data_IF_046735220744
#
_entry.id   IF_046735220744
#
_cell.length_a   1.000
_cell.length_b   1.000
_cell.length_c   1.000
_cell.angle_alpha   90.00
_cell.angle_beta   90.00
_cell.angle_gamma   90.00
#
_symmetry.space_group_name_H-M   'P 1'
#
loop_
_entity.id
_entity.type
_entity.pdbx_description
1 polymer ?
#
# COMPACT_ATOMS: atom_id res chain seq x y z
N UNK A 1 9.19 14.32 18.95
CA UNK A 1 7.96 14.32 17.76
C UNK A 1 8.45 14.76 16.56
N UNK A 2 8.59 14.07 15.81
CA UNK A 2 9.79 14.62 14.53
C UNK A 2 8.51 14.61 13.36
N UNK A 3 8.11 16.01 13.00
CA UNK A 3 6.96 15.81 12.11
C UNK A 3 8.26 15.46 10.49
N UNK A 4 6.32 14.39 9.87
CA UNK A 4 6.90 14.42 8.38
C UNK A 4 6.83 15.04 7.18
N UNK A 5 7.67 15.95 6.72
CA UNK A 5 7.80 16.70 5.58
C UNK A 5 5.89 16.34 4.48
N UNK A 6 5.70 17.18 4.56
CA UNK A 6 4.35 17.62 3.60
C UNK A 6 4.59 17.08 2.38
N UNK A 7 4.71 15.85 1.73
CA UNK A 7 4.63 15.94 0.01
C UNK A 7 4.20 17.44 -1.17
N UNK A 8 5.26 17.97 -1.60
CA UNK A 8 4.77 19.58 -1.87
C UNK A 8 3.71 18.80 -2.96
N UNK A 9 2.88 19.36 -3.24
CA UNK A 9 1.90 19.76 -4.24
C UNK A 9 2.65 20.06 -5.55
N UNK A 10 2.57 18.77 -6.44
CA UNK A 10 3.02 18.67 -7.95
C UNK A 10 2.18 18.32 -8.52
N UNK A 11 1.03 19.31 -8.86
CA UNK A 11 -0.22 19.16 -9.77
C UNK A 11 -0.47 20.33 -10.57
N UNK A 12 0.30 20.88 -11.46
CA UNK A 12 -0.03 21.95 -12.29
C UNK A 12 0.54 21.06 -13.56
N UNK A 13 -0.43 19.99 -14.14
CA UNK A 13 -0.18 19.58 -15.47
C UNK A 13 -1.00 20.50 -16.48
N UNK A 14 -0.45 20.90 -17.64
CA UNK A 14 -1.08 21.42 -18.67
C UNK A 14 -2.42 20.71 -18.70
N UNK A 15 -3.47 20.63 -18.97
CA UNK A 15 -4.46 20.26 -19.58
C UNK A 15 -4.69 20.09 -21.40
N UNK A 16 -3.46 20.37 -21.96
CA UNK A 16 -3.08 19.99 -23.47
C UNK A 16 -3.10 18.70 -23.58
N UNK A 17 -3.46 18.81 -25.20
CA UNK A 17 -3.52 17.38 -25.61
C UNK A 17 -1.92 17.16 -25.85
N UNK A 18 -1.30 16.06 -25.32
CA UNK A 18 0.02 15.94 -25.78
C UNK A 18 -0.07 15.80 -27.41
N UNK A 19 1.45 15.82 -28.04
CA UNK A 19 1.58 15.64 -29.02
C UNK A 19 2.28 14.20 -29.44
N UNK A 20 2.40 13.90 -30.33
CA UNK A 20 2.81 12.05 -30.82
C UNK A 20 4.19 11.97 -30.22
N UNK A 21 5.10 13.14 -30.24
CA UNK A 21 6.19 12.79 -30.35
C UNK A 21 6.53 13.03 -28.45
N UNK A 22 5.75 13.77 -28.04
CA UNK A 22 5.27 13.86 -26.46
C UNK A 22 5.36 12.22 -25.46
N UNK A 23 4.40 11.73 -26.93
CA UNK A 23 3.64 10.53 -25.79
C UNK A 23 4.64 9.33 -26.32
N UNK A 24 5.29 9.77 -27.16
CA UNK A 24 6.37 7.94 -27.40
C UNK A 24 7.79 9.08 -26.67
N UNK A 25 7.90 9.50 -26.13
CA UNK A 25 9.28 10.25 -25.15
C UNK A 25 8.23 9.61 -23.86
N UNK A 26 6.85 9.63 -23.33
CA UNK A 26 6.53 8.97 -22.66
C UNK A 26 6.32 7.56 -21.87
N UNK A 27 6.23 6.87 -23.33
CA UNK A 27 6.14 5.50 -23.89
C UNK A 27 7.80 4.82 -23.22
N UNK A 28 8.76 5.42 -23.66
CA UNK A 28 10.04 4.69 -23.96
C UNK A 28 10.66 5.19 -22.08
N UNK A 29 10.12 6.29 -21.38
CA UNK A 29 10.34 6.01 -20.29
C UNK A 29 9.42 5.44 -19.17
N UNK A 30 8.21 4.75 -19.54
CA UNK A 30 7.40 3.92 -19.26
C UNK A 30 7.97 2.50 -19.05
N UNK A 31 8.85 2.04 -20.41
CA UNK A 31 9.23 1.07 -20.62
C UNK A 31 10.40 0.60 -19.76
N UNK A 32 11.16 1.81 -19.72
CA UNK A 32 12.37 1.81 -19.23
C UNK A 32 11.81 1.59 -17.15
N UNK A 33 10.90 1.83 -16.72
CA UNK A 33 10.84 2.08 -15.51
C UNK A 33 10.25 0.74 -15.49
N UNK A 34 9.77 -0.02 -16.53
CA UNK A 34 9.02 -1.06 -16.11
C UNK A 34 10.60 -2.22 -15.85
N UNK A 35 11.27 -2.48 -16.89
CA UNK A 35 12.35 -3.02 -17.07
C UNK A 35 13.47 -2.96 -15.82
N UNK A 36 13.38 -1.51 -15.19
CA UNK A 36 14.10 -1.77 -13.96
C UNK A 36 12.73 -2.16 -12.84
N UNK A 37 12.06 -2.51 -12.58
CA UNK A 37 11.33 -3.04 -11.96
C UNK A 37 10.90 -4.32 -11.97
N UNK A 38 10.89 -4.93 -12.95
CA UNK A 38 11.01 -6.18 -13.26
C UNK A 38 12.43 -6.88 -12.83
N UNK A 39 13.42 -5.87 -12.82
CA UNK A 39 14.61 -6.64 -12.82
C UNK A 39 15.09 -6.17 -11.10
N UNK A 40 14.25 -6.31 -10.21
CA UNK A 40 14.12 -5.96 -9.08
C UNK A 40 14.39 -4.42 -8.22
N UNK A 41 15.07 -3.58 -9.34
CA UNK A 41 15.91 -1.96 -9.00
C UNK A 41 14.46 -0.90 -9.45
N UNK A 42 14.14 -1.26 -8.05
CA UNK A 42 12.86 -0.38 -8.03
C UNK A 42 13.45 0.75 -6.90
N UNK A 43 13.02 2.45 -7.48
CA UNK A 43 13.48 3.32 -6.68
C UNK A 43 13.32 3.41 -5.32
N UNK A 44 14.17 3.81 -4.43
CA UNK A 44 13.74 4.03 -2.97
C UNK A 44 12.58 5.29 -2.78
N UNK A 45 11.47 4.30 -1.78
CA UNK A 45 10.30 5.25 -1.78
C UNK A 45 8.87 5.03 -2.71
N UNK A 46 9.82 3.88 -3.49
CA UNK A 46 8.40 4.05 -4.75
C UNK A 46 8.21 2.33 -4.34
N UNK A 47 6.79 1.96 -3.66
CA UNK A 47 6.19 1.43 -3.06
C UNK A 47 5.90 0.06 -3.52
N UNK A 48 6.24 0.08 -4.40
CA UNK A 48 6.64 -1.47 -5.30
C UNK A 48 7.64 -2.04 -5.25
N UNK A 49 9.30 -1.08 -4.69
CA UNK A 49 10.20 -1.96 -4.35
C UNK A 49 10.65 -2.76 -3.18
N UNK A 50 9.55 -2.91 -2.32
CA UNK A 50 9.60 -3.57 -1.16
C UNK A 50 8.30 -4.71 -0.67
N UNK A 51 8.73 -5.99 -1.25
CA UNK A 51 8.27 -6.99 -0.82
C UNK A 51 7.84 -6.75 0.59
N UNK A 52 7.21 -5.95 1.16
CA UNK A 52 6.67 -5.60 2.96
C UNK A 52 5.48 -7.18 2.28
N UNK A 53 6.08 -8.02 2.76
CA UNK A 53 5.18 -8.77 3.78
C UNK A 53 4.11 -8.34 4.77
N UNK A 54 3.04 -8.03 4.16
CA UNK A 54 1.79 -7.09 4.77
C UNK A 54 1.40 -8.59 5.78
N UNK A 55 2.07 -9.28 6.61
CA UNK A 55 1.19 -9.91 7.42
C UNK A 55 1.49 -9.47 8.34
N UNK A 56 0.55 -8.27 9.23
CA UNK A 56 0.72 -8.56 10.41
C UNK A 56 -0.63 -9.82 10.67
N UNK A 57 0.17 -11.23 11.54
CA UNK A 57 -0.59 -12.10 11.70
C UNK A 57 -1.72 -11.24 12.46
N UNK A 58 -2.72 -11.34 12.31
CA UNK A 58 -4.10 -11.02 13.77
C UNK A 58 -4.36 -11.96 13.67
N UNK A 59 -4.65 -12.25 14.97
CA UNK A 59 -5.14 -13.07 15.81
C UNK A 59 -6.98 -13.07 15.30
N UNK A 60 -7.86 -13.94 14.99
CA UNK A 60 -8.92 -13.98 14.57
C UNK A 60 -9.87 -14.59 15.63
N UNK A 61 -10.75 -14.46 15.23
CA UNK A 61 -12.13 -14.71 16.60
C UNK A 61 -12.52 -16.32 16.00
N UNK A 62 -12.44 -17.09 16.86
CA UNK A 62 -12.74 -18.61 16.11
C UNK A 62 -14.39 -18.73 15.85
N UNK A 63 -15.17 -18.03 16.35
CA UNK A 63 -16.53 -17.65 16.38
C UNK A 63 -17.29 -17.09 15.01
N UNK A 64 -16.40 -16.07 14.75
CA UNK A 64 -16.78 -14.88 13.75
C UNK A 64 -15.98 -14.94 12.89
N UNK A 65 -14.28 -15.28 13.13
CA UNK A 65 -13.38 -14.89 11.62
C UNK A 65 -13.03 -13.64 11.68
N UNK A 66 -13.62 -12.78 12.28
CA UNK A 66 -13.14 -11.24 12.01
C UNK A 66 -11.78 -11.30 13.06
N UNK A 67 -10.99 -9.95 12.84
CA UNK A 67 -9.73 -9.82 13.69
C UNK A 67 -10.44 -9.43 15.04
N UNK A 68 -9.53 -10.06 15.98
CA UNK A 68 -9.92 -10.43 17.48
C UNK A 68 -9.50 -9.56 18.30
N UNK A 69 -10.49 -8.60 18.44
CA UNK A 69 -10.60 -7.70 19.29
C UNK A 69 -11.22 -8.28 20.81
N UNK A 70 -10.54 -8.07 21.72
CA UNK A 70 -11.37 -8.40 23.11
C UNK A 70 -12.15 -7.40 24.14
N UNK A 71 -13.16 -7.36 24.44
CA UNK A 71 -13.77 -6.47 25.54
C UNK A 71 -14.52 -7.37 26.26
N UNK A 72 -14.21 -6.86 28.04
CA UNK A 72 -14.60 -7.91 28.78
C UNK A 72 -14.23 -9.80 28.89
N UNK A 73 -13.33 -9.90 28.28
CA UNK A 73 -13.03 -11.33 27.97
C UNK A 73 -13.99 -12.17 26.91
N UNK A 74 -14.74 -11.64 26.33
CA UNK A 74 -15.73 -11.51 25.00
C UNK A 74 -14.74 -11.11 23.76
N UNK A 75 -15.37 -11.66 22.69
CA UNK A 75 -15.18 -11.14 21.26
C UNK A 75 -15.89 -9.97 20.98
N UNK A 76 -15.30 -8.49 21.12
CA UNK A 76 -15.82 -7.65 20.60
C UNK A 76 -16.84 -7.37 19.87
N UNK A 77 -16.82 -8.27 18.55
CA UNK A 77 -17.82 -8.41 17.21
C UNK A 77 -19.13 -9.43 17.40
N UNK A 78 -18.59 -10.54 18.56
CA UNK A 78 -19.60 -11.43 18.39
C UNK A 78 -19.80 -12.18 19.53
N UNK A 79 -19.49 -11.23 20.72
CA UNK A 79 -20.00 -11.29 21.90
C UNK A 79 -19.40 -12.95 22.85
N UNK A 80 -18.39 -13.83 21.78
CA UNK A 80 -18.43 -14.95 22.12
C UNK A 80 -17.56 -15.16 23.27
N UNK A 81 -17.41 -15.49 24.36
CA UNK A 81 -16.56 -15.77 25.42
C UNK A 81 -15.25 -16.28 24.81
N UNK A 82 -14.20 -15.85 25.34
CA UNK A 82 -13.13 -16.07 24.94
C UNK A 82 -11.78 -17.06 25.96
N UNK A 83 -12.49 -17.65 26.89
CA UNK A 83 -11.30 -18.08 28.15
C UNK A 83 -11.81 -19.61 28.15
N UNK A 84 -11.75 -19.94 26.58
CA UNK A 84 -11.45 -21.47 25.85
C UNK A 84 -10.72 -21.36 24.94
N UNK A 85 -9.71 -20.11 24.92
CA UNK A 85 -8.75 -20.28 24.11
C UNK A 85 -7.80 -20.87 24.47
#
# INVERSE_FOLDING_TARGET
MTARPRVAASDTVPRTRPTLAELLARVEALEDRVARLEAGRAPPGDGRAAKVKREREVKRCPGCGLPLRRRAGRCAECGRPLDSL
#
